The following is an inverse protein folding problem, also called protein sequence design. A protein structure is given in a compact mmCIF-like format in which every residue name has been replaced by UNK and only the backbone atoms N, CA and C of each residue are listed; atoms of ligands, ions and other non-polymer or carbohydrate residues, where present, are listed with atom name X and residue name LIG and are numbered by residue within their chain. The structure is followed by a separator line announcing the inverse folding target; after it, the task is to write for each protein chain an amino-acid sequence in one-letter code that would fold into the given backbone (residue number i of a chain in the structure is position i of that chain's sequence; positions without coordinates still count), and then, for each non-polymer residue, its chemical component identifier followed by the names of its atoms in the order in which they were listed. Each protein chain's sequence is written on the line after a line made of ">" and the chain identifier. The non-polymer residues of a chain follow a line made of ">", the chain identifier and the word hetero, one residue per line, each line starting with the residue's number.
data_IF_802853379621
#
_entry.id   IF_802853379621
#
_cell.length_a   1.000
_cell.length_b   1.000
_cell.length_c   1.000
_cell.angle_alpha   90.00
_cell.angle_beta   90.00
_cell.angle_gamma   90.00
#
_symmetry.space_group_name_H-M   'P 1'
#
loop_
_entity.id
_entity.type
_entity.pdbx_description
1 polymer ?
#
# COMPACT_ATOMS: atom_id res chain seq x y z
N UNK A 1 -9.09 -20.07 -20.06
CA UNK A 1 -8.05 -19.50 -19.02
C UNK A 1 -8.37 -20.00 -17.47
N UNK A 2 -7.38 -20.60 -16.91
CA UNK A 2 -7.83 -21.10 -15.27
C UNK A 2 -7.13 -19.89 -14.72
N UNK A 3 -8.05 -18.80 -14.20
CA UNK A 3 -6.96 -17.84 -13.12
C UNK A 3 -6.95 -18.33 -12.13
N UNK A 4 -6.05 -18.56 -11.47
CA UNK A 4 -5.20 -19.30 -10.43
C UNK A 4 -5.55 -18.13 -9.16
N UNK A 5 -6.50 -18.06 -8.49
CA UNK A 5 -6.70 -17.07 -7.23
C UNK A 5 -5.60 -17.69 -6.21
N UNK A 6 -5.22 -16.47 -5.85
CA UNK A 6 -4.36 -16.92 -4.53
C UNK A 6 -5.53 -16.96 -3.49
N UNK A 7 -5.98 -17.89 -2.99
CA UNK A 7 -6.62 -18.15 -2.01
C UNK A 7 -5.42 -18.48 -1.00
N UNK A 8 -4.83 -18.07 0.70
CA UNK A 8 -4.24 -18.02 1.77
C UNK A 8 -5.11 -19.51 2.12
N UNK A 9 -4.54 -20.35 1.77
CA UNK A 9 -5.10 -21.93 2.46
C UNK A 9 -3.55 -22.22 3.26
N UNK A 10 -3.29 -22.36 4.91
CA UNK A 10 -2.36 -23.03 5.55
C UNK A 10 -2.15 -23.85 5.23
N UNK A 11 -0.72 -24.02 5.04
CA UNK A 11 0.57 -25.08 5.38
C UNK A 11 1.59 -24.73 5.95
N UNK A 12 2.01 -24.89 7.19
CA UNK A 12 3.12 -24.47 7.75
C UNK A 12 3.84 -25.71 7.65
N UNK A 13 4.78 -25.46 8.11
CA UNK A 13 6.61 -26.03 8.28
C UNK A 13 7.19 -25.40 6.94
N UNK A 14 8.32 -24.73 7.18
CA UNK A 14 9.80 -24.50 7.35
C UNK A 14 10.37 -23.64 7.84
N UNK A 15 10.64 -23.64 8.87
CA UNK A 15 11.46 -22.69 9.76
C UNK A 15 13.10 -22.92 9.35
N UNK A 16 13.70 -22.29 8.71
CA UNK A 16 15.26 -22.04 8.58
C UNK A 16 15.67 -20.59 8.58
N UNK A 17 16.12 -19.99 9.52
CA UNK A 17 16.63 -18.69 9.70
C UNK A 17 18.07 -18.85 8.68
N UNK A 18 17.30 -17.32 7.88
CA UNK A 18 18.53 -16.76 7.08
C UNK A 18 18.02 -15.27 7.58
N UNK A 19 18.59 -14.59 8.78
CA UNK A 19 19.24 -13.28 9.12
C UNK A 19 20.71 -13.21 8.52
N UNK A 20 20.96 -12.70 7.15
CA UNK A 20 22.00 -11.78 7.17
C UNK A 20 21.82 -11.18 5.50
N UNK A 21 22.30 -9.39 6.22
CA UNK A 21 22.50 -9.02 4.77
C UNK A 21 21.24 -8.77 3.44
N UNK A 22 20.64 -8.44 3.40
CA UNK A 22 20.04 -7.57 2.41
C UNK A 22 20.19 -6.24 2.19
N UNK A 23 20.84 -5.79 1.44
CA UNK A 23 21.47 -4.28 1.64
C UNK A 23 20.14 -4.25 -0.08
N UNK A 24 19.57 -2.87 0.71
CA UNK A 24 18.40 -2.61 -0.09
C UNK A 24 18.36 -2.50 -1.45
N UNK A 25 17.84 -3.52 -2.54
CA UNK A 25 17.82 -3.87 -3.97
C UNK A 25 17.12 -1.96 -4.05
N UNK A 26 16.31 -1.92 -4.03
CA UNK A 26 15.60 -0.93 -4.41
C UNK A 26 16.41 0.73 -4.31
N UNK A 27 17.70 1.07 -3.53
CA UNK A 27 17.97 2.46 -2.96
C UNK A 27 19.69 2.00 -3.88
N UNK A 28 20.19 1.44 -4.62
CA UNK A 28 21.43 1.66 -5.37
C UNK A 28 21.43 2.73 -6.45
N UNK A 29 22.59 3.91 -6.32
CA UNK A 29 22.59 4.79 -7.37
C UNK A 29 21.61 5.71 -7.73
N UNK A 30 20.69 5.75 -8.18
CA UNK A 30 19.75 7.00 -8.89
C UNK A 30 18.79 7.39 -7.94
N UNK A 31 18.44 8.61 -8.48
CA UNK A 31 17.77 9.67 -7.06
C UNK A 31 16.28 9.07 -6.79
N UNK A 32 15.75 8.88 -5.80
CA UNK A 32 14.43 8.77 -5.33
C UNK A 32 13.35 9.16 -6.17
N UNK A 33 13.42 10.27 -7.13
CA UNK A 33 12.37 10.37 -7.96
C UNK A 33 12.71 9.91 -9.15
N UNK A 34 13.83 9.45 -9.95
CA UNK A 34 13.92 8.76 -11.27
C UNK A 34 13.52 7.28 -10.98
N UNK A 35 13.87 6.56 -9.70
CA UNK A 35 12.96 5.12 -9.48
C UNK A 35 12.04 5.41 -9.20
N UNK A 36 11.11 6.12 -8.85
CA UNK A 36 9.53 6.73 -9.02
C UNK A 36 9.60 6.63 -10.11
N UNK A 37 9.85 7.21 -10.99
CA UNK A 37 9.11 7.64 -12.51
C UNK A 37 9.47 5.91 -13.15
N UNK A 38 10.69 5.24 -12.95
CA UNK A 38 11.21 4.11 -13.34
C UNK A 38 10.37 2.98 -13.56
N UNK A 39 9.69 2.84 -12.07
CA UNK A 39 8.87 1.69 -11.45
C UNK A 39 7.80 2.26 -12.09
N UNK A 40 7.47 3.58 -12.48
CA UNK A 40 6.03 3.81 -12.89
C UNK A 40 6.00 3.20 -14.07
N UNK A 41 6.67 3.72 -14.96
CA UNK A 41 6.89 3.45 -16.47
C UNK A 41 7.02 1.93 -16.20
N UNK A 42 7.43 1.33 -15.64
CA UNK A 42 8.09 -0.27 -15.76
C UNK A 42 6.78 -0.98 -15.52
N UNK A 43 5.56 -0.26 -14.81
CA UNK A 43 4.21 -0.49 -14.80
C UNK A 43 3.00 -0.32 -15.73
N UNK A 44 3.70 -0.09 -17.02
CA UNK A 44 2.68 0.87 -18.22
C UNK A 44 2.21 1.76 -17.96
N UNK A 45 2.80 2.81 -16.87
CA UNK A 45 2.26 4.19 -16.87
C UNK A 45 0.88 4.23 -16.94
N UNK A 46 -0.33 3.86 -15.92
CA UNK A 46 -1.17 3.34 -15.85
C UNK A 46 -1.88 4.91 -15.22
N UNK A 47 -3.48 5.17 -15.97
CA UNK A 47 -3.71 6.87 -16.08
C UNK A 47 -4.73 6.40 -15.74
N UNK A 48 -5.59 4.98 -15.65
CA UNK A 48 -6.93 5.11 -15.55
C UNK A 48 -6.51 3.87 -13.91
N UNK A 49 -7.14 4.31 -12.64
CA UNK A 49 -6.90 4.21 -12.01
C UNK A 49 -8.34 3.65 -10.89
N UNK A 50 -8.53 2.10 -10.41
CA UNK A 50 -10.41 2.07 -9.59
C UNK A 50 -9.39 2.61 -8.20
N UNK A 51 -10.19 3.59 -7.49
CA UNK A 51 -10.06 4.04 -6.42
C UNK A 51 -10.28 3.20 -5.33
N UNK A 52 -9.76 3.01 -4.30
CA UNK A 52 -9.94 1.81 -3.06
C UNK A 52 -11.64 2.60 -2.03
N UNK A 53 -11.91 1.21 -2.08
CA UNK A 53 -13.46 1.46 -1.59
C UNK A 53 -13.95 0.06 -0.63
N UNK A 54 -14.00 0.28 0.32
CA UNK A 54 -14.76 -0.88 1.46
C UNK A 54 -15.61 -1.49 0.71
N UNK A 55 -15.95 -2.67 1.01
CA UNK A 55 -16.96 -3.40 0.89
C UNK A 55 -17.75 -3.11 -0.98
N UNK A 56 -16.43 -3.15 -1.67
CA UNK A 56 -16.79 -2.45 -3.22
C UNK A 56 -15.44 -3.07 -4.07
N UNK A 57 -14.58 -2.87 -3.84
CA UNK A 57 -13.16 -2.91 -4.58
C UNK A 57 -12.09 -4.26 -4.65
N UNK A 58 -13.24 -5.24 -4.06
CA UNK A 58 -12.65 -6.39 -3.89
C UNK A 58 -12.14 -7.37 -5.21
N UNK A 59 -11.46 -8.48 -5.46
CA UNK A 59 -11.23 -9.14 -6.55
C UNK A 59 -11.88 -8.94 -7.92
N UNK A 60 -13.44 -9.57 -7.91
CA UNK A 60 -14.21 -10.02 -8.81
C UNK A 60 -14.59 -8.28 -9.48
N UNK A 61 -14.93 -7.32 -8.42
CA UNK A 61 -14.76 -5.50 -9.06
C UNK A 61 -13.67 -5.19 -9.63
N UNK A 62 -12.49 -5.57 -9.59
CA UNK A 62 -11.23 -5.15 -9.81
C UNK A 62 -11.31 -5.62 -11.06
N UNK A 63 -11.46 -6.92 -11.58
CA UNK A 63 -11.31 -7.52 -12.57
C UNK A 63 -12.15 -6.99 -13.64
N UNK A 64 -13.73 -6.85 -13.06
CA UNK A 64 -14.49 -6.09 -14.04
C UNK A 64 -14.02 -4.54 -14.51
N UNK A 65 -13.77 -3.85 -13.75
CA UNK A 65 -13.02 -2.78 -13.78
C UNK A 65 -11.94 -2.60 -15.31
N UNK A 66 -11.24 -3.72 -14.98
CA UNK A 66 -9.88 -4.31 -15.81
C UNK A 66 -10.49 -4.35 -17.04
N UNK A 67 -11.83 -5.01 -16.95
CA UNK A 67 -12.41 -5.39 -18.63
C UNK A 67 -12.89 -4.37 -19.02
N UNK A 68 -13.09 -3.65 -18.70
CA UNK A 68 -13.69 -1.84 -19.01
C UNK A 68 -12.67 -0.66 -19.00
N UNK A 69 -11.40 -1.61 -19.23
CA UNK A 69 -10.16 -0.36 -19.12
C UNK A 69 -9.68 0.35 -17.80
N UNK A 70 -10.00 -0.42 -16.75
CA UNK A 70 -9.19 0.47 -16.05
C UNK A 70 -7.53 0.13 -16.17
N UNK A 71 -6.72 0.57 -15.93
CA UNK A 71 -5.04 0.26 -15.96
C UNK A 71 -4.45 -0.40 -14.79
N UNK A 72 -4.92 0.15 -13.65
CA UNK A 72 -4.63 -0.34 -12.03
C UNK A 72 -5.95 -0.36 -11.34
N UNK A 73 -5.61 -0.88 -10.37
CA UNK A 73 -6.69 -0.83 -9.14
C UNK A 73 -6.06 -0.64 -7.82
N UNK A 74 -6.56 -0.62 -6.72
CA UNK A 74 -6.40 -0.50 -5.13
C UNK A 74 -7.23 -1.83 -5.05
N UNK A 75 -6.78 -2.21 -3.42
CA UNK A 75 -7.79 -3.21 -2.97
C UNK A 75 -9.03 -1.89 -2.34
N UNK A 76 -9.49 -3.03 -1.16
CA UNK A 76 -10.30 -1.91 -0.33
C UNK A 76 -9.02 -2.29 1.02
N UNK A 77 -9.71 -0.95 1.98
CA UNK A 77 -9.29 -0.19 2.92
C UNK A 77 -8.51 -1.57 3.84
N UNK A 78 -7.41 -1.76 4.16
CA UNK A 78 -6.84 -3.07 5.11
C UNK A 78 -6.52 -2.46 6.08
N UNK A 79 -7.13 -3.19 7.28
CA UNK A 79 -6.81 -3.03 8.74
C UNK A 79 -5.04 -3.63 9.12
N UNK A 80 -4.24 -2.92 8.99
CA UNK A 80 -2.53 -3.90 9.16
C UNK A 80 -2.79 -4.41 10.48
N UNK A 81 -3.12 -4.02 11.68
CA UNK A 81 -3.18 -5.35 12.40
C UNK A 81 -4.22 -5.93 12.47
N UNK A 82 -5.09 -6.17 12.31
CA UNK A 82 -5.96 -7.23 11.76
C UNK A 82 -5.12 -8.02 11.15
N UNK A 83 -5.04 -7.53 9.83
CA UNK A 83 -4.15 -8.42 8.58
C UNK A 83 -3.17 -9.32 8.90
N UNK A 84 -2.36 -8.36 9.68
CA UNK A 84 -1.49 -8.97 10.75
C UNK A 84 -1.47 -10.57 11.79
N UNK A 85 -2.61 -9.74 12.71
CA UNK A 85 -2.89 -10.60 13.47
C UNK A 85 -4.17 -11.89 13.13
N UNK A 86 -4.89 -11.56 11.92
CA UNK A 86 -5.72 -12.67 11.66
C UNK A 86 -5.82 -13.18 10.69
N UNK A 87 -5.30 -14.74 10.30
CA UNK A 87 -5.31 -15.00 9.23
C UNK A 87 -6.65 -15.26 8.49
N UNK A 88 -7.78 -15.53 8.98
CA UNK A 88 -9.22 -15.54 8.57
C UNK A 88 -9.39 -13.91 8.09
N UNK A 89 -9.14 -13.24 8.79
CA UNK A 89 -9.34 -11.70 8.42
C UNK A 89 -8.64 -11.12 7.14
N UNK A 90 -7.33 -11.74 6.67
CA UNK A 90 -6.48 -11.72 5.92
C UNK A 90 -6.90 -12.10 4.73
N UNK A 91 -7.16 -13.73 4.73
CA UNK A 91 -7.80 -14.49 3.49
C UNK A 91 -9.29 -14.01 3.28
N UNK A 92 -10.37 -13.88 4.02
CA UNK A 92 -11.55 -13.41 3.41
C UNK A 92 -11.49 -11.33 2.89
N UNK A 93 -10.45 -10.60 3.34
CA UNK A 93 -10.21 -9.14 2.86
C UNK A 93 -9.50 -9.09 1.79
N UNK A 94 -8.10 -10.24 1.54
CA UNK A 94 -7.59 -10.19 0.16
C UNK A 94 -7.31 -11.21 -0.38
N UNK A 95 -7.51 -11.30 -1.78
CA UNK A 95 -6.92 -12.19 -2.41
C UNK A 95 -6.84 -11.37 -4.18
N UNK A 96 -5.83 -11.90 -4.93
CA UNK A 96 -5.64 -11.52 -5.98
C UNK A 96 -5.04 -12.65 -6.87
N UNK A 97 -4.82 -11.94 -8.10
CA UNK A 97 -4.56 -13.16 -9.48
C UNK A 97 -3.67 -12.32 -10.24
N UNK A 98 -3.12 -13.02 -11.02
CA UNK A 98 -2.12 -12.71 -11.84
C UNK A 98 -2.88 -11.46 -13.20
N UNK A 99 -4.40 -11.20 -13.43
CA UNK A 99 -4.79 -10.41 -13.87
C UNK A 99 -5.09 -9.15 -13.55
N UNK A 100 -5.01 -9.39 -11.91
CA UNK A 100 -5.04 -8.56 -11.41
C UNK A 100 -4.14 -7.09 -11.30
N UNK A 101 -3.02 -7.25 -12.04
CA UNK A 101 -1.85 -6.24 -12.23
C UNK A 101 -1.95 -5.08 -12.87
N UNK A 102 -1.23 -4.43 -12.70
CA UNK A 102 -0.84 -3.58 -11.60
C UNK A 102 -1.87 -2.95 -10.32
N UNK A 103 -1.33 -3.55 -9.23
CA UNK A 103 -2.00 -3.73 -7.97
C UNK A 103 -1.45 -2.47 -6.97
N UNK A 104 -2.71 -1.78 -6.28
CA UNK A 104 -2.11 -1.13 -5.21
C UNK A 104 -2.58 -1.47 -4.05
N UNK A 105 -2.05 -2.65 -2.79
CA UNK A 105 -2.31 -2.47 -1.44
C UNK A 105 -2.42 -1.87 -0.44
N UNK A 106 -3.74 -0.95 -0.41
CA UNK A 106 -4.01 -0.02 0.57
C UNK A 106 -4.31 -0.27 1.87
N UNK A 107 -3.34 0.03 3.17
CA UNK A 107 -3.38 -0.63 4.60
C UNK A 107 -3.81 0.82 5.47
N UNK A 108 -4.39 0.46 6.41
CA UNK A 108 -4.81 2.29 7.66
C UNK A 108 -4.02 1.19 8.68
N UNK A 109 -3.18 2.24 9.11
CA UNK A 109 -2.25 1.78 10.15
C UNK A 109 -1.95 3.05 11.42
N UNK A 110 -1.19 2.93 12.31
CA UNK A 110 -0.95 3.87 13.41
C UNK A 110 0.29 3.62 13.86
N UNK A 111 0.77 2.82 13.48
CA UNK A 111 2.47 1.80 14.04
C UNK A 111 2.87 1.54 12.94
N UNK A 112 4.25 2.00 12.84
CA UNK A 112 5.34 1.47 11.64
C UNK A 112 5.38 0.04 12.07
N UNK A 113 5.80 -0.87 12.59
CA UNK A 113 6.27 -2.16 12.83
C UNK A 113 5.00 -2.52 12.47
N UNK A 114 3.91 -2.34 12.69
CA UNK A 114 2.44 -3.13 12.79
C UNK A 114 2.12 -3.31 11.24
N UNK A 115 2.56 -1.91 10.21
CA UNK A 115 2.91 -2.09 9.13
C UNK A 115 3.64 -2.76 8.22
N UNK A 116 4.56 -2.53 8.92
CA UNK A 116 5.82 -3.41 7.49
C UNK A 116 5.19 -4.64 8.03
N UNK A 117 4.83 -5.23 9.10
CA UNK A 117 4.56 -6.48 8.96
C UNK A 117 3.49 -7.12 8.01
N UNK A 118 2.48 -6.43 8.16
CA UNK A 118 1.57 -6.34 7.22
C UNK A 118 2.19 -6.25 6.06
N UNK A 119 2.56 -5.61 5.56
CA UNK A 119 2.90 -5.12 4.36
C UNK A 119 4.10 -6.34 3.64
N UNK A 120 4.43 -6.72 4.22
CA UNK A 120 5.41 -8.23 3.48
C UNK A 120 4.70 -9.29 3.37
N UNK A 121 3.50 -9.03 4.15
CA UNK A 121 2.77 -9.84 3.71
C UNK A 121 2.73 -10.20 2.07
N UNK A 122 2.25 -8.75 1.68
CA UNK A 122 1.26 -8.40 0.62
C UNK A 122 2.53 -8.02 -0.77
N UNK A 123 3.62 -7.43 -0.23
CA UNK A 123 4.76 -7.31 -1.38
C UNK A 123 5.06 -8.22 -2.32
N UNK A 124 4.84 -9.45 -2.50
CA UNK A 124 5.24 -10.44 -3.43
C UNK A 124 3.93 -10.36 -4.43
N UNK A 125 2.79 -10.08 -4.03
CA UNK A 125 1.21 -9.56 -4.91
C UNK A 125 1.05 -8.46 -5.23
N UNK A 126 1.88 -7.22 -4.91
CA UNK A 126 1.50 -5.82 -5.47
C UNK A 126 2.53 -5.62 -6.18
N UNK A 127 2.19 -4.19 -6.83
CA UNK A 127 3.37 -3.22 -7.06
C UNK A 127 3.49 -2.25 -6.58
N UNK A 128 2.67 -1.21 -5.46
CA UNK A 128 2.48 -0.58 -4.45
C UNK A 128 1.78 -1.02 -3.17
N UNK A 129 2.62 -0.67 -2.09
CA UNK A 129 2.13 -0.70 -0.98
C UNK A 129 1.50 1.03 -0.88
N UNK A 130 0.39 0.93 -0.12
CA UNK A 130 -0.14 2.10 -0.76
C UNK A 130 -0.61 2.76 1.32
N UNK A 131 -0.54 3.47 2.04
CA UNK A 131 -1.20 3.98 3.06
C UNK A 131 -1.81 5.47 2.95
N UNK A 132 -3.56 4.82 3.72
CA UNK A 132 -4.16 5.41 3.63
C UNK A 132 -4.31 6.80 5.07
N UNK A 133 -4.29 8.12 4.18
CA UNK A 133 -3.99 9.15 4.85
C UNK A 133 -5.35 10.37 4.81
N UNK A 134 -6.63 9.71 4.37
CA UNK A 134 -7.42 10.55 3.80
C UNK A 134 -8.73 10.07 4.50
N UNK A 135 -9.05 8.66 5.03
CA UNK A 135 -10.63 8.29 5.78
C UNK A 135 -10.75 9.23 6.86
N UNK A 136 -11.98 9.74 6.35
CA UNK A 136 -12.69 10.77 7.73
C UNK A 136 -13.93 9.86 8.80
N UNK A 137 -13.52 9.16 8.24
CA UNK A 137 -15.20 8.19 9.00
C UNK A 137 -15.10 8.12 9.91
N UNK A 138 -15.89 8.03 11.49
CA UNK A 138 -15.60 7.91 12.56
C UNK A 138 -15.20 6.37 13.15
N UNK A 139 -14.91 5.29 12.30
CA UNK A 139 -14.33 4.50 12.55
C UNK A 139 -12.94 4.48 12.93
N UNK A 140 -12.57 5.49 11.45
CA UNK A 140 -11.02 6.29 10.80
C UNK A 140 -10.55 6.26 12.18
N UNK A 141 -11.11 7.18 13.12
CA UNK A 141 -11.25 8.24 14.35
C UNK A 141 -10.91 7.59 15.21
N UNK A 142 -11.60 6.57 15.45
CA UNK A 142 -11.66 5.49 16.80
C UNK A 142 -10.15 4.90 17.16
N UNK A 143 -9.78 4.26 15.79
CA UNK A 143 -8.61 3.52 15.18
C UNK A 143 -7.38 4.60 15.04
N UNK A 144 -7.86 5.47 15.35
CA UNK A 144 -6.59 6.72 15.20
C UNK A 144 -5.81 6.56 13.77
N UNK A 145 -6.22 6.80 12.71
CA UNK A 145 -5.41 6.18 11.00
C UNK A 145 -6.55 7.37 10.53
N UNK A 146 -6.28 7.43 9.09
CA UNK A 146 -6.76 7.90 8.00
C UNK A 146 -6.67 9.39 8.05
N UNK A 147 -7.38 10.37 7.46
CA UNK A 147 -6.93 11.82 7.88
C UNK A 147 -6.81 12.34 9.20
N UNK A 148 -7.10 11.08 10.54
CA UNK A 148 -6.99 11.94 11.60
C UNK A 148 -5.45 11.93 12.01
N UNK A 149 -4.67 11.22 11.15
CA UNK A 149 -3.24 11.43 11.42
C UNK A 149 -2.80 12.32 10.92
N UNK A 150 -3.52 13.00 10.01
CA UNK A 150 -2.87 14.59 9.80
C UNK A 150 -2.87 15.33 10.40
N UNK A 151 -2.74 15.28 12.12
CA UNK A 151 -3.22 16.18 13.57
C UNK A 151 -1.46 15.50 14.43
N UNK A 152 -0.57 14.57 13.40
CA UNK A 152 0.22 13.98 14.15
C UNK A 152 1.41 13.10 12.67
N UNK A 153 1.50 14.63 11.93
CA UNK A 153 2.53 14.19 10.84
C UNK A 153 3.88 13.81 11.15
N UNK A 154 4.37 13.79 12.27
CA UNK A 154 5.85 12.79 12.64
C UNK A 154 5.53 11.13 12.46
N UNK A 155 4.15 10.72 12.92
CA UNK A 155 4.23 9.63 12.79
C UNK A 155 3.79 8.92 11.59
N UNK A 156 3.00 9.87 10.51
CA UNK A 156 3.06 9.88 9.36
C UNK A 156 4.26 9.79 8.35
N UNK A 157 4.86 10.36 9.10
CA UNK A 157 6.68 10.57 8.24
C UNK A 157 7.17 9.23 8.58
N UNK A 158 6.89 8.31 10.04
CA UNK A 158 7.45 7.27 10.54
C UNK A 158 6.87 5.70 9.50
N UNK A 159 5.80 6.22 9.30
CA UNK A 159 4.96 5.05 8.64
C UNK A 159 5.63 5.30 7.43
N UNK A 160 5.51 6.02 6.57
CA UNK A 160 6.33 5.91 4.99
C UNK A 160 7.60 5.54 4.90
N UNK A 161 8.53 6.54 5.83
CA UNK A 161 10.29 6.55 6.16
C UNK A 161 10.46 4.66 6.59
N UNK A 162 9.25 3.62 7.26
CA UNK A 162 9.16 2.35 7.75
C UNK A 162 9.37 2.03 6.60
N UNK A 163 8.21 1.96 5.87
CA UNK A 163 8.00 1.16 4.74
C UNK A 163 8.97 1.29 3.52
N UNK A 164 9.56 2.59 3.18
CA UNK A 164 10.21 2.95 2.00
C UNK A 164 11.23 1.86 2.06
N UNK A 165 12.03 2.25 3.88
CA UNK A 165 13.14 1.79 3.58
C UNK A 165 13.48 0.08 3.98
N UNK A 166 12.15 -0.61 3.90
CA UNK A 166 12.26 -1.94 4.34
C UNK A 166 11.28 -2.75 2.91
N UNK A 167 10.85 -2.21 1.98
CA UNK A 167 10.15 -2.64 1.04
C UNK A 167 11.01 -2.75 0.06
N UNK A 168 10.54 -3.78 -1.04
CA UNK A 168 11.01 -4.01 -2.29
C UNK A 168 10.03 -3.53 -3.10
N UNK A 169 8.76 -2.88 -2.91
CA UNK A 169 7.82 -2.47 -3.72
C UNK A 169 7.78 -0.85 -2.92
N UNK A 170 7.42 0.19 -4.41
CA UNK A 170 7.71 1.19 -3.39
C UNK A 170 6.19 1.29 -2.59
N UNK A 171 6.35 2.63 -1.74
CA UNK A 171 5.34 3.09 -1.00
C UNK A 171 4.13 4.27 -1.88
N UNK A 172 3.27 4.36 -1.81
CA UNK A 172 2.05 5.31 -2.17
C UNK A 172 1.35 5.91 -0.69
N UNK A 173 0.95 6.98 -0.87
CA UNK A 173 0.00 7.55 -0.32
C UNK A 173 -1.09 8.51 -0.63
N UNK A 174 -2.34 7.82 -0.26
CA UNK A 174 -3.26 8.52 -0.61
C UNK A 174 -3.89 9.36 0.41
N UNK A 175 -4.12 10.97 -0.03
CA UNK A 175 -4.30 11.93 1.17
C UNK A 175 -5.53 13.07 0.69
N UNK A 176 -5.63 13.95 1.69
CA UNK A 176 -6.38 14.81 1.51
C UNK A 176 -5.93 16.12 1.16
N UNK A 177 -6.37 16.90 1.20
CA UNK A 177 -5.95 18.20 0.92
C UNK A 177 -5.82 19.40 2.62
N UNK A 178 -5.32 19.65 3.00
CA UNK A 178 -5.38 21.42 4.35
C UNK A 178 -6.10 22.19 3.47
N UNK A 179 -6.77 22.90 4.24
CA UNK A 179 -7.47 23.81 4.29
C UNK A 179 -6.60 25.20 3.16
N UNK A 180 -5.38 25.31 4.04
CA UNK A 180 -4.67 26.16 3.12
C UNK A 180 -3.45 25.23 2.02
N UNK A 181 -3.35 25.63 1.32
CA UNK A 181 -2.28 25.36 -0.04
C UNK A 181 -1.02 25.30 -0.07
N UNK A 182 -0.35 26.16 1.18
CA UNK A 182 0.82 26.52 1.45
C UNK A 182 1.29 24.70 2.60
N UNK A 183 0.27 24.29 3.59
CA UNK A 183 0.33 23.10 4.24
C UNK A 183 -0.22 21.99 3.66
N UNK A 184 -0.46 21.83 2.46
CA UNK A 184 -0.58 20.88 1.70
C UNK A 184 0.63 20.69 0.78
N UNK A 185 1.33 21.78 0.66
CA UNK A 185 2.73 21.33 -0.51
C UNK A 185 3.45 20.83 0.28
N UNK A 186 3.63 21.58 1.72
CA UNK A 186 4.49 21.42 3.13
C UNK A 186 4.07 19.68 3.41
N UNK A 187 3.16 19.12 3.38
CA UNK A 187 2.46 17.65 3.72
C UNK A 187 3.15 16.83 2.59
N UNK A 188 2.73 17.24 1.46
CA UNK A 188 3.52 16.18 0.01
C UNK A 188 4.67 16.51 0.02
N UNK A 189 5.42 17.27 0.20
CA UNK A 189 7.40 17.34 0.26
C UNK A 189 8.26 16.52 1.48
N UNK A 190 7.21 16.48 2.70
CA UNK A 190 7.27 16.12 3.70
C UNK A 190 7.00 14.37 3.48
N UNK A 191 5.66 14.10 3.06
CA UNK A 191 5.96 12.29 2.41
C UNK A 191 6.77 12.13 1.04
N UNK A 192 7.11 12.45 0.05
CA UNK A 192 8.37 12.64 -0.86
C UNK A 192 9.43 12.16 0.21
N UNK A 193 9.80 13.54 1.10
CA UNK A 193 11.02 13.25 1.60
C UNK A 193 11.19 12.11 2.61
N UNK A 194 10.18 11.80 2.73
CA UNK A 194 9.65 9.81 3.41
C UNK A 194 9.87 9.26 2.88
N UNK A 195 10.15 9.21 1.69
CA UNK A 195 10.60 8.07 0.50
C UNK A 195 9.00 7.36 -0.29
N UNK A 196 8.12 8.44 -0.01
CA UNK A 196 6.58 8.47 -0.78
C UNK A 196 6.79 9.13 -2.19
N UNK A 197 6.94 7.32 -3.35
CA UNK A 197 6.96 7.60 -4.47
C UNK A 197 5.65 7.93 -5.19
N UNK A 198 4.46 7.65 -4.74
CA UNK A 198 3.07 8.55 -5.37
C UNK A 198 2.10 8.80 -4.52
N UNK A 199 1.93 10.05 -5.12
CA UNK A 199 0.93 10.70 -3.98
C UNK A 199 -0.86 10.79 -5.09
N UNK A 200 -1.82 10.27 -4.02
CA UNK A 200 -2.95 10.25 -4.58
C UNK A 200 -4.19 10.68 -3.94
#
# INVERSE_FOLDING_TARGET
>A
MDTQIVNYSSNDDDDNRLELNRANGYLKGEAPIERAWAHWKKIGEPKLLVAPMVDNSELPFRLLCRKYGADAAYTPMLHSRIFSENEKYRSLEFSTCKEDRPLFVQFCANDPDILLEASRRVEPYCNYVDINLRCPQRIARRGNYGAFLMDNLPLVKSLVKKLANNLDVPVSCKIRVFPNLQDTLKYAKMLEAAGCSLLA
#
